data_IF_828149832090
#
_entry.id   IF_828149832090
#
_cell.length_a   1.000
_cell.length_b   1.000
_cell.length_c   1.000
_cell.angle_alpha   90.00
_cell.angle_beta   90.00
_cell.angle_gamma   90.00
#
_symmetry.space_group_name_H-M   'P 1'
#
loop_
_entity.id
_entity.type
_entity.pdbx_description
1 polymer ?
#
# COMPACT_ATOMS: atom_id res chain seq x y z
N UNK A 1 9.38 17.61 -34.11
CA UNK A 1 10.12 16.41 -34.46
C UNK A 1 8.64 15.36 -35.37
N UNK A 2 8.93 14.45 -36.52
CA UNK A 2 8.16 14.34 -36.93
C UNK A 2 8.31 12.26 -36.72
N UNK A 3 6.96 11.78 -36.46
CA UNK A 3 6.86 10.37 -36.05
C UNK A 3 5.87 9.95 -37.59
N UNK A 4 7.14 8.52 -37.57
CA UNK A 4 5.80 7.59 -39.01
C UNK A 4 4.43 6.90 -38.27
N UNK A 5 3.64 6.66 -38.57
CA UNK A 5 2.34 5.92 -38.79
C UNK A 5 2.14 4.74 -39.28
N UNK A 6 2.64 3.87 -38.46
CA UNK A 6 2.82 2.48 -39.33
C UNK A 6 1.12 1.49 -39.75
N UNK A 7 1.27 0.88 -41.47
CA UNK A 7 0.33 0.22 -40.77
C UNK A 7 0.34 -1.15 -40.40
N UNK A 8 -0.49 -1.86 -39.86
CA UNK A 8 -0.67 -3.70 -39.86
C UNK A 8 0.17 -4.25 -40.28
N UNK A 9 0.54 -3.60 -41.45
CA UNK A 9 1.44 -4.73 -42.84
C UNK A 9 2.30 -4.31 -42.39
N UNK A 10 2.80 -2.77 -41.31
CA UNK A 10 4.34 -2.83 -41.37
C UNK A 10 4.69 -1.79 -42.33
N UNK A 11 4.05 -0.98 -43.39
CA UNK A 11 4.40 0.28 -43.98
C UNK A 11 4.25 1.36 -43.57
N UNK A 12 4.82 2.33 -43.69
CA UNK A 12 4.81 3.53 -43.15
C UNK A 12 3.30 4.26 -44.31
N UNK A 13 2.48 4.94 -43.37
CA UNK A 13 1.02 5.14 -43.58
C UNK A 13 0.92 6.72 -43.75
N UNK A 14 1.66 6.98 -42.55
CA UNK A 14 1.93 8.73 -42.57
C UNK A 14 2.46 8.84 -41.75
N UNK A 15 3.10 10.44 -41.54
CA UNK A 15 4.11 11.00 -40.77
C UNK A 15 3.06 12.16 -40.28
N UNK A 16 3.09 11.83 -38.59
CA UNK A 16 2.40 12.82 -37.86
C UNK A 16 3.91 13.72 -36.48
N UNK A 17 3.19 15.07 -36.60
CA UNK A 17 3.67 15.88 -36.02
C UNK A 17 3.71 15.39 -33.96
N UNK A 18 5.17 15.39 -33.72
CA UNK A 18 5.39 14.77 -32.22
C UNK A 18 4.84 15.90 -31.47
N UNK A 19 3.66 15.84 -30.38
CA UNK A 19 2.90 16.69 -29.51
C UNK A 19 3.98 16.90 -28.23
N UNK A 20 3.45 18.32 -27.69
CA UNK A 20 4.48 19.01 -26.99
C UNK A 20 4.96 18.55 -25.60
N UNK A 21 4.35 17.59 -25.33
CA UNK A 21 4.16 16.80 -24.45
C UNK A 21 5.85 16.00 -24.04
N UNK A 22 5.74 15.08 -25.29
CA UNK A 22 6.98 14.11 -25.52
C UNK A 22 8.26 14.99 -25.64
N UNK A 23 8.32 16.07 -25.77
CA UNK A 23 9.82 17.70 -25.65
C UNK A 23 9.53 17.65 -23.77
N UNK A 24 8.43 17.25 -23.10
CA UNK A 24 9.01 17.56 -21.12
C UNK A 24 10.09 17.27 -20.98
N UNK A 25 10.73 18.01 -19.54
CA UNK A 25 11.90 17.28 -19.07
C UNK A 25 11.54 15.95 -18.11
N UNK A 26 12.05 14.85 -18.17
CA UNK A 26 11.34 13.39 -17.01
C UNK A 26 11.60 13.69 -15.37
N UNK A 27 10.82 13.95 -15.10
CA UNK A 27 10.40 14.33 -13.66
C UNK A 27 10.70 12.91 -12.99
N UNK A 28 11.44 12.11 -12.54
CA UNK A 28 11.35 10.73 -11.79
C UNK A 28 10.87 10.75 -10.57
N UNK A 29 11.34 11.99 -9.70
CA UNK A 29 10.76 12.25 -8.84
C UNK A 29 9.07 12.35 -8.39
N UNK A 30 8.21 13.00 -9.33
CA UNK A 30 7.16 13.08 -9.25
C UNK A 30 6.53 12.20 -9.89
N UNK A 31 7.05 11.16 -11.18
CA UNK A 31 6.51 9.95 -11.25
C UNK A 31 6.34 9.00 -10.57
N UNK A 32 7.87 8.22 -10.06
CA UNK A 32 7.37 8.13 -8.68
C UNK A 32 6.65 7.61 -7.95
N UNK A 33 6.60 9.16 -7.22
CA UNK A 33 5.49 9.72 -6.35
C UNK A 33 3.85 9.42 -6.69
N UNK A 34 3.86 9.64 -7.84
CA UNK A 34 2.44 9.25 -8.59
C UNK A 34 1.91 7.96 -8.36
N UNK A 35 3.26 7.09 -9.02
CA UNK A 35 3.06 5.27 -9.08
C UNK A 35 2.55 5.02 -7.84
N UNK A 36 3.66 5.53 -6.72
CA UNK A 36 3.15 4.75 -5.26
C UNK A 36 2.20 4.84 -4.72
N UNK A 37 1.38 6.48 -4.93
CA UNK A 37 0.45 6.86 -4.20
C UNK A 37 -0.56 6.11 -5.10
N UNK A 38 -1.06 5.96 -6.43
CA UNK A 38 -1.68 4.61 -7.42
C UNK A 38 -1.61 3.64 -6.82
N UNK A 39 -0.82 3.05 -6.65
CA UNK A 39 -0.54 1.36 -5.87
C UNK A 39 -1.56 1.62 -4.88
N UNK A 40 -0.85 2.32 -3.34
CA UNK A 40 -1.34 1.79 -2.15
C UNK A 40 -2.70 2.26 -2.37
N UNK A 41 -3.76 3.17 -2.85
CA UNK A 41 -4.82 3.14 -3.12
C UNK A 41 -5.99 1.82 -3.51
N UNK A 42 -5.11 0.92 -4.39
CA UNK A 42 -5.38 -0.71 -4.73
C UNK A 42 -5.21 -1.47 -3.06
N UNK A 43 -4.91 -1.15 -2.32
CA UNK A 43 -4.89 -1.98 -1.22
C UNK A 43 -6.16 -2.13 -0.62
N UNK A 44 -6.70 -3.44 -0.21
CA UNK A 44 -7.98 -3.71 0.48
C UNK A 44 -7.60 -3.61 2.02
N UNK A 45 -8.27 -3.12 2.80
CA UNK A 45 -8.07 -2.51 3.99
C UNK A 45 -8.08 -3.83 4.95
N UNK A 46 -7.12 -4.11 5.72
CA UNK A 46 -7.16 -5.12 6.47
C UNK A 46 -6.87 -5.11 8.07
N UNK A 47 -7.35 -5.97 8.85
CA UNK A 47 -6.86 -5.48 10.02
C UNK A 47 -7.68 -6.94 11.00
N UNK A 48 -7.35 -6.93 12.24
CA UNK A 48 -8.03 -7.93 13.25
C UNK A 48 -8.87 -6.97 13.97
N UNK A 49 -10.03 -7.79 14.60
CA UNK A 49 -10.44 -7.88 15.81
C UNK A 49 -10.38 -6.54 16.78
N UNK A 50 -10.89 -5.54 16.89
CA UNK A 50 -10.09 -4.42 18.00
C UNK A 50 -10.27 -5.07 19.48
N UNK A 51 -11.18 -6.20 19.84
CA UNK A 51 -10.86 -6.67 21.14
C UNK A 51 -10.40 -7.79 21.15
N UNK A 52 -9.78 -8.26 20.13
CA UNK A 52 -8.80 -9.40 20.20
C UNK A 52 -7.82 -9.81 21.52
N UNK A 53 -7.88 -10.82 21.71
CA UNK A 53 -6.95 -10.43 23.04
C UNK A 53 -7.32 -9.44 25.21
N UNK A 54 -8.70 -9.09 24.05
CA UNK A 54 -8.94 -8.18 25.42
C UNK A 54 -10.08 -8.23 25.80
N UNK A 55 -10.86 -9.36 25.11
CA UNK A 55 -12.75 -10.18 25.63
C UNK A 55 -12.02 -11.31 26.91
N UNK A 56 -11.37 -10.72 27.98
CA UNK A 56 -11.11 -11.51 28.99
C UNK A 56 -11.32 -10.68 30.24
N UNK A 57 -11.72 -11.16 31.47
CA UNK A 57 -11.93 -11.11 32.61
C UNK A 57 -10.68 -10.96 33.69
N UNK A 58 -9.48 -10.96 32.83
CA UNK A 58 -8.03 -11.15 32.99
C UNK A 58 -7.72 -9.47 33.89
N UNK A 59 -6.82 -10.29 35.18
CA UNK A 59 -6.29 -9.15 36.32
C UNK A 59 -5.11 -9.66 36.86
N UNK A 60 -4.52 -8.21 36.96
CA UNK A 60 -3.19 -8.71 37.48
C UNK A 60 -2.97 -9.26 39.22
N UNK A 61 -2.07 -9.92 39.60
CA UNK A 61 -1.94 -10.18 40.99
C UNK A 61 -0.94 -9.08 41.38
N UNK A 62 -1.66 -8.43 42.92
CA UNK A 62 -0.67 -7.66 43.63
C UNK A 62 0.50 -8.16 43.86
N UNK A 63 1.78 -7.44 44.73
CA UNK A 63 3.39 -7.91 45.04
C UNK A 63 2.40 -8.92 46.25
N UNK A 64 3.86 -10.03 46.87
CA UNK A 64 3.53 -11.28 47.51
C UNK A 64 3.53 -12.26 46.96
N UNK A 65 2.96 -12.55 46.09
CA UNK A 65 2.63 -14.05 45.51
C UNK A 65 3.62 -14.69 44.95
N UNK A 66 5.25 -14.13 44.73
CA UNK A 66 6.15 -14.63 44.39
C UNK A 66 5.70 -15.17 42.77
N UNK A 67 4.68 -14.20 42.12
CA UNK A 67 4.64 -14.36 40.34
C UNK A 67 4.66 -13.41 40.20
N UNK A 68 5.52 -13.48 38.55
CA UNK A 68 5.09 -11.97 37.57
C UNK A 68 3.63 -11.41 37.71
N UNK A 69 3.50 -10.05 37.69
CA UNK A 69 3.15 -9.08 37.29
C UNK A 69 1.89 -8.84 36.09
N UNK A 70 1.46 -10.16 35.63
CA UNK A 70 0.98 -9.99 34.06
C UNK A 70 -0.66 -10.25 34.33
N UNK A 71 -1.20 -9.75 33.51
CA UNK A 71 -2.73 -10.09 33.68
C UNK A 71 -2.96 -11.51 33.17
N UNK A 72 -3.37 -12.11 34.20
CA UNK A 72 -3.67 -13.65 34.58
C UNK A 72 -5.28 -13.81 33.84
N UNK A 73 -5.73 -14.93 33.93
CA UNK A 73 -7.23 -15.32 33.70
C UNK A 73 -7.74 -15.99 35.38
N UNK A 74 -8.96 -14.95 35.25
CA UNK A 74 -9.23 -15.50 36.68
C UNK A 74 -9.92 -16.66 36.55
N UNK A 75 -10.37 -17.13 37.69
CA UNK A 75 -10.80 -18.26 37.88
C UNK A 75 -10.33 -20.18 37.92
N UNK A 76 -10.53 -21.18 38.51
CA UNK A 76 -10.37 -22.51 38.41
C UNK A 76 -11.28 -23.46 37.20
N UNK A 77 -10.54 -24.12 36.48
CA UNK A 77 -11.06 -24.95 35.36
C UNK A 77 -12.01 -25.77 35.89
#
# INVERSE_FOLDING_TARGET
>A
MEVNVFSLDGKVKEKIELPSIFLGEIREDLIKRAVLSSQSRRFQPKGRDKLAGKRTTSGAWVAGYGVARVHMIKGSR
#
